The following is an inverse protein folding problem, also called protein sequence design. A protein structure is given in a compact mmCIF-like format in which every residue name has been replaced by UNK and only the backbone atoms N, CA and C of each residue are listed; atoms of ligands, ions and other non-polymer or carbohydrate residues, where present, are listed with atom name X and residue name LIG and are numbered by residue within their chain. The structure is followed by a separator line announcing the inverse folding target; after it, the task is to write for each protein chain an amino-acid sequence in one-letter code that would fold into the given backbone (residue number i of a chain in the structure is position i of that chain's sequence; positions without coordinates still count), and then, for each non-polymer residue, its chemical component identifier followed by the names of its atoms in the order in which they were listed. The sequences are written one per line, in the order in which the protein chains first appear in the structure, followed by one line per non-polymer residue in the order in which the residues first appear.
data_IF_362908925574
#
_entry.id   IF_362908925574
#
_cell.length_a   1.000
_cell.length_b   1.000
_cell.length_c   1.000
_cell.angle_alpha   90.00
_cell.angle_beta   90.00
_cell.angle_gamma   90.00
#
_symmetry.space_group_name_H-M   'P 1'
#
loop_
_entity.id
_entity.type
_entity.pdbx_description
1 polymer ?
#
# COMPACT_ATOMS: atom_id res chain seq x y z
N UNK A 1 29.69 16.17 4.83
CA UNK A 1 29.95 16.52 6.34
C UNK A 1 29.05 14.64 6.71
N UNK A 2 30.28 13.92 7.11
CA UNK A 2 29.94 12.41 7.73
C UNK A 2 29.59 13.16 9.60
N UNK A 3 28.19 12.96 10.31
CA UNK A 3 27.97 12.61 11.45
C UNK A 3 28.95 11.43 11.91
N UNK A 4 30.06 11.90 12.62
CA UNK A 4 30.58 11.13 13.65
C UNK A 4 29.47 10.66 14.93
N UNK A 5 28.40 10.37 14.85
CA UNK A 5 27.18 9.66 15.65
C UNK A 5 27.02 8.38 15.36
N UNK A 6 26.93 8.02 16.96
CA UNK A 6 26.62 6.07 16.79
C UNK A 6 25.24 5.90 16.19
N UNK A 7 25.42 4.97 15.43
CA UNK A 7 23.98 4.68 15.02
C UNK A 7 23.36 3.90 15.96
N UNK A 8 22.86 4.38 16.75
CA UNK A 8 21.74 3.96 18.02
C UNK A 8 20.43 3.41 16.51
N UNK A 9 20.56 1.80 16.89
CA UNK A 9 19.52 1.05 16.65
C UNK A 9 18.38 1.42 16.66
N UNK A 10 17.92 2.49 16.44
CA UNK A 10 16.55 3.18 16.81
C UNK A 10 15.52 2.48 16.25
N UNK A 11 14.76 1.33 16.37
CA UNK A 11 13.53 1.02 15.86
C UNK A 11 12.63 1.73 15.54
N UNK A 12 11.68 1.60 14.37
CA UNK A 12 10.44 2.26 14.23
C UNK A 12 9.40 2.63 14.99
N UNK A 13 9.57 1.61 16.25
CA UNK A 13 8.79 1.48 17.69
C UNK A 13 9.18 2.61 18.30
N UNK A 14 10.29 2.66 18.73
CA UNK A 14 11.07 3.63 19.53
C UNK A 14 10.67 5.33 18.95
N UNK A 15 11.46 5.18 17.94
CA UNK A 15 10.88 6.62 17.34
C UNK A 15 9.55 6.97 17.21
N UNK A 16 8.66 5.96 16.92
CA UNK A 16 6.95 6.63 17.02
C UNK A 16 6.77 6.65 18.17
N UNK A 17 7.02 5.90 19.80
CA UNK A 17 7.57 6.40 21.24
C UNK A 17 7.69 7.47 20.87
N UNK A 18 9.14 8.08 20.81
CA UNK A 18 9.47 9.50 20.97
C UNK A 18 8.38 10.90 20.06
N UNK A 19 8.16 10.28 18.76
CA UNK A 19 6.96 11.30 19.11
C UNK A 19 5.74 11.45 19.37
N UNK A 20 5.04 10.67 20.06
CA UNK A 20 3.69 10.24 20.72
C UNK A 20 4.12 11.05 22.08
N UNK A 21 5.43 10.58 22.66
CA UNK A 21 6.04 11.15 24.16
C UNK A 21 6.48 12.88 23.96
N UNK A 22 6.51 13.46 23.13
CA UNK A 22 7.12 14.70 22.91
C UNK A 22 5.85 15.45 22.70
N UNK A 23 5.81 16.75 23.88
CA UNK A 23 4.76 17.40 24.08
C UNK A 23 5.15 18.95 22.45
N UNK A 24 5.65 19.00 22.29
CA UNK A 24 6.07 19.95 21.04
C UNK A 24 5.63 19.35 19.29
N UNK A 25 5.16 18.04 19.45
CA UNK A 25 4.37 17.62 18.33
C UNK A 25 3.10 17.50 18.34
N UNK A 26 2.32 18.17 16.93
CA UNK A 26 1.11 17.92 16.98
C UNK A 26 0.37 16.84 17.05
N UNK A 27 -1.15 16.68 17.37
CA UNK A 27 -1.90 16.02 17.95
C UNK A 27 -1.84 15.16 16.89
N UNK A 28 -2.00 15.26 15.36
CA UNK A 28 -2.32 14.57 14.15
C UNK A 28 -0.87 13.43 13.78
N UNK A 29 0.82 13.81 14.12
CA UNK A 29 1.17 13.46 14.22
C UNK A 29 1.60 12.00 14.92
N UNK A 30 0.87 12.64 16.43
CA UNK A 30 1.10 11.36 17.56
C UNK A 30 0.15 10.39 17.32
N UNK A 31 -1.41 10.71 16.37
CA UNK A 31 -2.13 10.00 16.07
C UNK A 31 -1.82 9.06 14.84
N UNK A 32 -0.78 9.61 13.86
CA UNK A 32 -0.29 8.84 12.95
C UNK A 32 0.83 7.85 13.65
N UNK A 33 1.09 8.23 14.03
CA UNK A 33 2.13 7.21 14.87
C UNK A 33 1.83 6.21 15.90
N UNK A 34 0.96 6.41 16.38
CA UNK A 34 0.01 5.65 17.13
C UNK A 34 -0.87 4.89 16.51
N UNK A 35 -1.30 5.48 15.40
CA UNK A 35 -1.73 4.06 14.68
C UNK A 35 -0.78 3.20 13.46
N UNK A 36 0.26 3.52 13.28
CA UNK A 36 1.08 2.96 12.86
C UNK A 36 1.98 1.89 13.87
N UNK A 37 1.68 2.23 14.90
CA UNK A 37 2.41 0.85 15.81
C UNK A 37 1.14 -0.05 15.95
N UNK A 38 0.13 0.09 16.41
CA UNK A 38 -1.02 -0.22 16.06
C UNK A 38 -1.35 -1.47 14.73
N UNK A 39 -0.91 -1.26 13.78
CA UNK A 39 -0.99 -1.70 12.71
C UNK A 39 0.24 -2.80 12.46
N UNK A 40 1.34 -2.56 13.25
CA UNK A 40 2.66 -3.05 13.72
C UNK A 40 2.16 -4.21 14.18
N UNK A 41 1.38 -4.17 15.38
CA UNK A 41 0.80 -5.24 16.43
C UNK A 41 -0.14 -5.91 15.82
N UNK A 42 -1.06 -5.69 15.04
CA UNK A 42 -1.86 -6.66 14.34
C UNK A 42 -0.88 -7.48 13.10
N UNK A 43 -0.08 -6.69 12.12
CA UNK A 43 0.63 -7.62 11.43
C UNK A 43 1.45 -8.94 12.27
N UNK A 44 1.90 -8.15 13.35
CA UNK A 44 2.88 -9.29 14.47
C UNK A 44 2.24 -10.29 14.92
N UNK A 45 0.56 -10.05 14.96
CA UNK A 45 -0.01 -11.11 15.70
C UNK A 45 -0.65 -12.15 13.95
N UNK A 46 -1.18 -11.36 12.64
CA UNK A 46 -1.10 -12.02 11.56
C UNK A 46 0.09 -13.13 10.90
N UNK A 47 1.18 -12.57 11.33
CA UNK A 47 2.46 -13.15 10.49
C UNK A 47 3.02 -13.97 11.72
N UNK A 48 1.84 -14.20 13.25
CA UNK A 48 2.51 -15.17 14.13
C UNK A 48 4.31 -14.73 14.60
N UNK A 49 4.62 -13.16 14.52
CA UNK A 49 6.12 -12.63 14.26
C UNK A 49 6.08 -12.04 16.07
N UNK A 50 7.11 -12.35 16.38
CA UNK A 50 7.52 -11.63 17.44
C UNK A 50 6.11 -10.63 19.05
N UNK A 51 5.43 -11.35 18.75
CA UNK A 51 4.53 -11.42 19.91
C UNK A 51 4.84 -11.23 21.46
N UNK A 52 5.90 -11.98 21.61
CA UNK A 52 5.92 -11.25 23.11
C UNK A 52 6.14 -9.96 23.38
N UNK A 53 6.83 -8.93 22.23
CA UNK A 53 6.88 -7.82 22.22
C UNK A 53 6.35 -6.76 21.21
N UNK A 54 4.99 -6.56 21.03
CA UNK A 54 4.00 -6.20 20.04
C UNK A 54 4.10 -4.64 19.97
N UNK A 55 4.26 -4.13 19.42
CA UNK A 55 4.23 -3.01 18.59
C UNK A 55 4.20 -1.74 19.44
N UNK A 56 2.83 -1.92 19.88
CA UNK A 56 1.71 -1.01 20.28
C UNK A 56 1.66 -1.29 22.10
N UNK A 57 2.78 -2.11 22.43
CA UNK A 57 2.35 -2.36 24.03
C UNK A 57 2.65 -1.19 24.92
N UNK A 58 3.38 0.09 24.32
CA UNK A 58 3.51 1.28 25.65
C UNK A 58 2.34 2.10 25.07
N UNK A 59 1.35 2.10 24.38
CA UNK A 59 0.34 2.67 24.04
C UNK A 59 -0.88 2.55 24.69
N UNK A 60 -0.92 2.73 26.34
CA UNK A 60 -1.26 2.99 27.27
C UNK A 60 -1.97 4.10 28.14
N UNK A 61 -2.57 4.19 28.92
CA UNK A 61 -3.11 5.79 29.71
C UNK A 61 -3.41 6.57 29.04
N UNK A 62 -2.49 7.41 28.70
CA UNK A 62 -3.04 9.27 27.66
C UNK A 62 -2.36 8.87 26.24
N UNK A 63 -1.60 7.66 25.97
CA UNK A 63 -1.33 7.73 24.96
C UNK A 63 -2.14 6.93 23.99
N UNK A 64 -3.17 5.98 24.71
CA UNK A 64 -4.10 5.12 23.82
C UNK A 64 -4.99 5.98 23.41
N UNK A 65 -5.24 7.26 23.97
CA UNK A 65 -6.27 8.82 23.27
C UNK A 65 -5.97 8.61 21.62
N UNK A 66 -4.69 8.76 21.17
CA UNK A 66 -4.22 8.58 20.07
C UNK A 66 -4.63 7.61 19.18
N UNK A 67 -5.16 6.66 19.88
CA UNK A 67 -5.61 5.26 18.83
C UNK A 67 -6.51 5.36 18.09
N UNK A 68 -7.06 4.89 16.83
CA UNK A 68 -8.34 5.27 16.36
C UNK A 68 -9.06 3.69 16.57
N UNK A 69 -9.96 3.84 17.18
CA UNK A 69 -10.55 2.79 17.61
C UNK A 69 -11.69 2.31 16.32
N UNK A 70 -12.02 3.43 15.34
CA UNK A 70 -12.93 3.02 14.67
C UNK A 70 -12.98 2.17 13.56
N UNK A 71 -13.95 0.86 13.63
CA UNK A 71 -13.98 -0.09 12.41
C UNK A 71 -13.86 0.79 11.05
N UNK A 72 -12.83 1.19 10.35
CA UNK A 72 -13.64 1.68 8.86
C UNK A 72 -14.32 1.02 8.29
N UNK A 73 -15.35 1.79 7.53
CA UNK A 73 -15.99 1.01 6.45
C UNK A 73 -15.29 0.71 5.23
N UNK A 74 -14.81 -0.55 4.38
CA UNK A 74 -14.03 -0.83 3.34
C UNK A 74 -14.77 -0.59 1.88
N UNK A 75 -14.46 0.03 1.22
CA UNK A 75 -15.06 -0.15 0.00
C UNK A 75 -14.35 -0.88 -1.35
N UNK A 76 -15.53 -1.74 -1.33
CA UNK A 76 -15.45 -2.80 -2.73
C UNK A 76 -15.05 -1.74 -4.03
N UNK A 77 -14.33 -1.50 -4.88
CA UNK A 77 -14.45 -1.47 -6.42
C UNK A 77 -14.59 -2.61 -6.80
N UNK A 78 -15.86 -2.58 -7.11
CA UNK A 78 -16.38 -3.65 -7.73
C UNK A 78 -16.17 -4.42 -9.78
N UNK A 79 -15.70 -3.23 -10.27
CA UNK A 79 -15.62 -2.56 -11.55
C UNK A 79 -14.24 -3.19 -12.01
N UNK A 80 -13.18 -3.56 -11.00
CA UNK A 80 -11.99 -4.52 -11.75
C UNK A 80 -11.92 -6.12 -11.83
N UNK A 81 -12.52 -6.52 -10.24
CA UNK A 81 -12.21 -7.30 -9.54
C UNK A 81 -12.58 -8.76 -10.59
N UNK A 82 -13.55 -8.38 -11.05
CA UNK A 82 -14.41 -8.92 -12.21
C UNK A 82 -14.11 -9.52 -13.84
N UNK A 83 -13.07 -8.77 -14.04
CA UNK A 83 -12.62 -8.73 -15.39
C UNK A 83 -11.52 -7.73 -15.86
N UNK A 84 -10.64 -8.31 -15.03
CA UNK A 84 -8.83 -7.76 -15.43
C UNK A 84 -8.61 -8.00 -16.41
N UNK A 85 -9.17 -9.08 -17.38
CA UNK A 85 -8.89 -9.49 -19.25
C UNK A 85 -10.11 -9.08 -20.02
N UNK A 86 -8.73 -8.24 -21.18
CA UNK A 86 -9.57 -7.87 -21.97
C UNK A 86 -9.23 -9.00 -23.15
N UNK A 87 -10.11 -9.48 -23.92
CA UNK A 87 -9.43 -10.55 -24.56
C UNK A 87 -8.91 -9.54 -26.42
N UNK A 88 -7.44 -10.08 -26.68
CA UNK A 88 -6.88 -9.44 -27.44
C UNK A 88 -5.72 -8.49 -26.94
N UNK A 89 -6.06 -7.94 -25.56
CA UNK A 89 -5.20 -7.08 -25.29
C UNK A 89 -3.83 -7.42 -24.19
N UNK A 90 -3.02 -7.01 -23.78
CA UNK A 90 -2.22 -7.21 -22.85
C UNK A 90 -3.02 -7.44 -21.41
N UNK A 91 -2.92 -8.73 -20.66
CA UNK A 91 -3.94 -8.26 -19.40
C UNK A 91 -3.67 -8.31 -17.85
N UNK A 92 -4.18 -8.25 -16.61
CA UNK A 92 -3.80 -8.18 -16.12
C UNK A 92 -4.08 -9.15 -14.85
N UNK A 93 -3.39 -10.17 -14.12
CA UNK A 93 -4.44 -10.69 -13.24
C UNK A 93 -4.81 -9.81 -12.15
N UNK A 94 -5.92 -10.31 -11.54
CA UNK A 94 -6.22 -9.87 -10.44
C UNK A 94 -5.05 -9.57 -9.40
N UNK A 95 -4.73 -8.23 -8.67
CA UNK A 95 -3.15 -8.16 -8.17
C UNK A 95 -3.77 -8.76 -6.50
N UNK A 96 -2.53 -8.55 -6.11
CA UNK A 96 -1.99 -9.01 -4.24
C UNK A 96 -1.46 -8.10 -3.84
N UNK A 97 -1.54 -8.13 -2.55
CA UNK A 97 -0.86 -7.06 -1.33
C UNK A 97 0.52 -8.31 -0.85
N UNK A 98 1.62 -7.26 -0.57
CA UNK A 98 2.65 -7.77 0.14
C UNK A 98 3.19 -7.05 1.07
N UNK A 99 2.80 -7.61 2.06
CA UNK A 99 3.90 -7.05 3.46
C UNK A 99 5.10 -7.02 3.43
N UNK A 100 6.01 -5.80 3.29
CA UNK A 100 7.51 -6.13 3.72
C UNK A 100 7.84 -5.36 4.09
N UNK A 101 9.30 -4.16 3.24
CA UNK A 101 9.27 -2.98 3.96
C UNK A 101 8.11 -1.62 3.94
N UNK A 102 7.35 -2.36 2.95
CA UNK A 102 6.21 -1.53 2.85
C UNK A 102 4.95 -2.20 2.39
N UNK A 103 3.56 -1.68 2.48
CA UNK A 103 2.72 -2.22 1.79
C UNK A 103 2.46 -2.14 0.44
N UNK A 104 2.74 -3.27 -0.52
CA UNK A 104 2.67 -3.14 -1.94
C UNK A 104 1.59 -3.59 -2.69
N UNK A 105 1.32 -3.72 -3.88
CA UNK A 105 0.62 -4.28 -4.45
C UNK A 105 1.67 -5.20 -5.57
N UNK A 106 1.63 -6.06 -5.83
CA UNK A 106 2.07 -7.16 -6.57
C UNK A 106 0.92 -7.36 -7.96
N UNK A 107 1.51 -6.53 -8.94
CA UNK A 107 0.81 -7.11 -10.10
C UNK A 107 1.62 -7.95 -11.61
N UNK A 108 0.63 -8.80 -11.69
CA UNK A 108 1.15 -9.90 -13.12
C UNK A 108 0.30 -9.42 -13.53
N UNK A 109 1.32 -9.24 -15.17
CA UNK A 109 1.05 -8.89 -16.65
C UNK A 109 1.01 -10.49 -17.71
N UNK A 110 -0.05 -10.55 -18.03
CA UNK A 110 -0.16 -11.85 -19.28
C UNK A 110 -0.02 -11.65 -20.66
N UNK A 111 1.05 -11.60 -21.38
CA UNK A 111 1.52 -11.32 -23.04
C UNK A 111 0.87 -12.41 -23.94
N UNK A 112 0.36 -13.30 -23.33
CA UNK A 112 -0.38 -14.85 -24.07
C UNK A 112 -1.66 -14.32 -24.34
N UNK A 113 -2.29 -13.91 -23.96
CA UNK A 113 -3.80 -13.35 -24.56
C UNK A 113 -3.46 -12.44 -25.33
N UNK A 114 -2.25 -11.82 -25.89
CA UNK A 114 -2.20 -10.80 -26.60
C UNK A 114 -2.55 -10.99 -27.91
N UNK A 115 -3.29 -10.50 -29.20
CA UNK A 115 -3.33 -10.68 -30.14
C UNK A 115 -3.05 -9.37 -31.23
N UNK A 116 -2.32 -8.78 -30.91
CA UNK A 116 -1.99 -7.50 -31.39
C UNK A 116 -0.59 -8.38 -32.75
N UNK A 117 -0.32 -7.38 -33.39
CA UNK A 117 0.75 -8.02 -34.43
C UNK A 117 2.39 -7.41 -34.38
N UNK A 118 2.15 -6.72 -32.84
CA UNK A 118 3.44 -5.47 -32.50
C UNK A 118 3.97 -6.64 -32.06
N UNK A 119 5.47 -6.53 -31.47
CA UNK A 119 6.22 -7.31 -31.05
C UNK A 119 6.48 -6.57 -29.54
N UNK A 120 5.87 -7.29 -28.61
CA UNK A 120 6.53 -6.72 -27.50
C UNK A 120 7.62 -6.61 -26.79
N UNK A 121 8.54 -5.67 -27.09
CA UNK A 121 10.19 -5.82 -26.82
C UNK A 121 10.33 -4.59 -25.70
N UNK A 122 9.25 -3.52 -25.98
CA UNK A 122 9.35 -2.56 -24.90
C UNK A 122 8.75 -2.07 -24.18
N UNK A 123 8.23 -3.10 -23.20
CA UNK A 123 7.00 -2.60 -22.18
C UNK A 123 7.56 -2.16 -21.33
N UNK A 124 6.15 -1.30 -20.77
CA UNK A 124 6.69 -0.61 -19.36
C UNK A 124 4.96 -0.21 -18.89
N UNK A 125 5.11 0.04 -17.00
CA UNK A 125 3.58 0.36 -16.97
C UNK A 125 3.58 1.56 -16.71
N UNK A 126 2.70 2.40 -16.39
CA UNK A 126 2.29 3.63 -16.45
C UNK A 126 0.73 3.55 -14.79
N UNK A 127 1.42 3.99 -13.71
CA UNK A 127 0.26 4.27 -13.01
C UNK A 127 0.00 5.76 -12.94
N UNK A 128 -1.14 5.75 -12.57
CA UNK A 128 -2.14 6.99 -12.46
C UNK A 128 -2.77 6.97 -11.27
N UNK A 129 -2.61 7.93 -10.53
CA UNK A 129 -3.86 8.24 -9.40
C UNK A 129 -3.77 9.50 -8.55
N UNK A 130 -5.06 10.03 -8.04
CA UNK A 130 -4.83 11.12 -7.58
C UNK A 130 -4.15 11.49 -6.18
N UNK A 131 -2.92 12.84 -6.03
CA UNK A 131 -2.69 13.25 -4.91
C UNK A 131 -3.53 13.85 -4.31
N UNK A 132 -3.00 14.42 -2.84
CA UNK A 132 -4.12 15.20 -1.65
C UNK A 132 -4.67 16.48 -2.53
N UNK A 133 -3.78 17.29 -3.97
CA UNK A 133 -4.16 18.68 -3.91
C UNK A 133 -4.99 18.21 -5.17
N UNK A 134 -5.68 16.67 -5.30
CA UNK A 134 -6.42 16.10 -6.44
C UNK A 134 -5.41 16.39 -8.23
N UNK A 135 -3.99 16.73 -7.78
CA UNK A 135 -3.27 16.56 -9.00
C UNK A 135 -3.26 15.15 -10.03
N UNK A 136 -2.80 15.21 -10.59
CA UNK A 136 -2.63 13.38 -10.86
C UNK A 136 -1.17 13.26 -10.93
N UNK A 137 -0.78 12.35 -10.10
CA UNK A 137 0.27 11.63 -10.10
C UNK A 137 0.77 10.67 -10.79
N UNK A 138 1.91 10.41 -11.49
CA UNK A 138 2.05 9.59 -12.97
C UNK A 138 3.56 9.00 -12.61
N UNK A 139 3.76 7.16 -12.34
CA UNK A 139 4.81 6.54 -12.23
C UNK A 139 4.80 5.79 -13.07
N UNK A 140 6.28 5.70 -13.92
CA UNK A 140 6.27 5.04 -14.73
C UNK A 140 7.02 3.58 -14.72
N UNK A 141 6.47 2.44 -14.29
CA UNK A 141 7.75 1.08 -14.19
C UNK A 141 8.35 0.62 -15.66
N UNK A 142 9.17 0.28 -15.84
CA UNK A 142 10.09 -0.65 -16.68
C UNK A 142 10.85 -1.54 -15.76
N UNK A 143 11.16 -1.67 -14.93
CA UNK A 143 11.90 -2.54 -14.21
C UNK A 143 10.72 -3.64 -14.27
N UNK A 144 10.43 -4.79 -14.93
CA UNK A 144 9.63 -6.12 -14.84
C UNK A 144 10.28 -6.92 -14.77
N UNK A 145 9.74 -7.49 -13.87
CA UNK A 145 10.28 -9.46 -14.03
C UNK A 145 9.84 -10.06 -14.67
N UNK A 146 10.49 -11.29 -15.74
CA UNK A 146 9.95 -11.70 -16.54
C UNK A 146 9.46 -13.55 -15.17
N UNK A 147 8.07 -13.84 -15.81
CA UNK A 147 8.05 -14.96 -15.61
C UNK A 147 7.33 -15.28 -17.01
N UNK A 148 6.77 -17.03 -16.63
CA UNK A 148 6.19 -17.58 -17.98
C UNK A 148 4.81 -16.98 -18.59
N UNK A 149 5.08 -16.69 -19.64
CA UNK A 149 3.71 -16.10 -20.26
C UNK A 149 3.36 -14.37 -20.16
N UNK A 150 4.10 -14.12 -19.45
CA UNK A 150 4.28 -12.35 -18.82
C UNK A 150 5.33 -11.97 -17.99
N UNK A 151 4.79 -10.83 -17.09
CA UNK A 151 5.98 -10.32 -16.29
C UNK A 151 5.15 -9.60 -15.34
N UNK A 152 6.11 -9.50 -13.89
CA UNK A 152 5.77 -8.71 -12.52
C UNK A 152 5.97 -8.35 -12.13
N UNK A 153 5.58 -6.73 -11.53
CA UNK A 153 6.17 -6.02 -10.72
C UNK A 153 5.22 -5.79 -9.31
N UNK A 154 6.11 -4.90 -8.61
CA UNK A 154 5.38 -4.44 -6.95
C UNK A 154 5.40 -2.92 -7.30
N UNK A 155 4.20 -2.19 -6.60
CA UNK A 155 4.55 -0.79 -6.20
C UNK A 155 4.26 -0.64 -5.10
N UNK A 156 4.66 0.23 -4.03
CA UNK A 156 4.66 0.56 -3.05
C UNK A 156 3.69 1.55 -2.58
N UNK A 157 2.77 1.22 -1.67
CA UNK A 157 1.38 2.82 -1.84
C UNK A 157 2.32 2.99 -0.49
N UNK A 158 2.30 4.81 -0.34
CA UNK A 158 2.60 5.73 0.65
C UNK A 158 1.17 5.42 1.44
N UNK A 159 1.19 5.20 2.55
CA UNK A 159 0.56 4.98 4.17
C UNK A 159 -0.85 6.06 3.50
N UNK A 160 -0.55 7.51 3.26
CA UNK A 160 -2.16 8.60 2.36
C UNK A 160 -2.73 8.06 1.53
N UNK A 161 -2.15 6.89 0.91
CA UNK A 161 -2.53 6.73 -0.58
C UNK A 161 -3.51 5.65 -0.61
N UNK A 162 -3.44 4.84 0.35
CA UNK A 162 -3.72 3.21 0.78
C UNK A 162 -5.09 2.83 0.05
N UNK A 163 -6.18 4.60 0.36
CA UNK A 163 -7.39 4.43 -0.15
C UNK A 163 -7.89 5.07 -1.58
N UNK A 164 -6.68 5.63 -2.07
CA UNK A 164 -7.01 6.12 -3.63
C UNK A 164 -6.81 5.02 -4.19
N UNK A 165 -7.44 4.84 -5.55
CA UNK A 165 -7.24 4.09 -6.54
C UNK A 165 -6.58 4.22 -7.65
N UNK A 166 -5.97 3.42 -8.13
CA UNK A 166 -4.18 3.63 -8.64
C UNK A 166 -5.21 2.88 -10.07
N UNK A 167 -4.78 3.64 -11.44
CA UNK A 167 -4.62 3.04 -12.40
C UNK A 167 -3.46 2.38 -13.10
N UNK A 168 -3.36 1.07 -13.66
CA UNK A 168 -1.89 0.57 -14.22
C UNK A 168 -2.65 0.31 -15.28
N UNK A 169 -1.59 1.16 -16.97
CA UNK A 169 -2.23 0.58 -18.06
C UNK A 169 -0.79 0.05 -18.64
N UNK A 170 -0.79 -0.84 -19.30
CA UNK A 170 0.74 -1.21 -19.82
C UNK A 170 1.09 -0.62 -21.35
N UNK A 171 1.96 -0.26 -21.18
CA UNK A 171 2.48 0.66 -23.24
C UNK A 171 3.78 -0.20 -23.67
N UNK A 172 3.50 -0.77 -24.48
CA UNK A 172 4.56 -0.81 -25.66
C UNK A 172 5.07 0.23 -26.38
N UNK A 173 6.06 0.98 -26.05
CA UNK A 173 6.84 1.99 -26.27
C UNK A 173 5.90 3.15 -25.79
N UNK A 174 5.25 3.77 -26.81
CA UNK A 174 4.53 4.94 -26.42
C UNK A 174 2.88 4.73 -26.62
N UNK A 175 2.59 3.48 -27.46
CA UNK A 175 1.27 2.92 -27.54
C UNK A 175 0.99 2.11 -25.97
N UNK A 176 -0.81 2.32 -25.86
CA UNK A 176 -0.79 1.40 -24.88
C UNK A 176 -1.69 0.21 -25.11
N UNK A 177 -1.17 -1.33 -24.65
CA UNK A 177 -1.72 -2.06 -24.71
C UNK A 177 -2.48 -2.98 -24.10
N UNK A 178 -2.96 -2.35 -22.94
CA UNK A 178 -3.79 -2.78 -21.99
C UNK A 178 -5.08 -1.64 -22.13
N UNK A 179 -5.61 -2.88 -21.57
CA UNK A 179 -6.97 -1.78 -20.70
C UNK A 179 -6.43 -1.65 -19.28
N UNK A 180 -6.93 0.07 -19.38
CA UNK A 180 -6.30 0.29 -17.84
C UNK A 180 -7.31 -0.64 -16.31
N UNK A 181 -6.43 -0.99 -15.70
CA UNK A 181 -7.13 -1.66 -14.15
C UNK A 181 -7.06 -1.24 -13.58
N UNK A 182 -7.77 -1.01 -12.46
CA UNK A 182 -8.23 0.57 -11.13
C UNK A 182 -8.05 -0.55 -9.99
N UNK A 183 -7.20 -0.61 -8.93
CA UNK A 183 -6.86 -0.87 -7.46
C UNK A 183 -6.57 -0.07 -6.54
N UNK A 184 -7.03 -0.32 -5.35
CA UNK A 184 -6.21 0.53 -4.29
C UNK A 184 -5.96 -0.70 -3.29
N UNK A 185 -5.11 -0.33 -2.06
CA UNK A 185 -4.76 -1.43 -0.95
C UNK A 185 -6.28 -1.64 0.06
N UNK A 186 -7.43 -0.86 0.01
CA UNK A 186 -8.39 -0.99 0.40
C UNK A 186 -9.31 -2.00 -0.30
N UNK A 187 -9.32 -1.64 -2.04
CA UNK A 187 -10.49 -2.60 -2.41
C UNK A 187 -9.85 -3.81 -2.40
N UNK A 188 -8.35 -4.30 -2.60
CA UNK A 188 -7.55 -5.82 -2.08
C UNK A 188 -8.11 -6.37 -0.42
N UNK A 189 -7.93 -5.27 0.41
CA UNK A 189 -8.56 -5.38 1.84
C UNK A 189 -9.56 -5.87 2.11
N UNK A 190 -10.67 -5.65 1.11
CA UNK A 190 -11.62 -6.07 1.60
C UNK A 190 -12.49 -7.60 1.25
N UNK A 191 -11.19 -8.20 0.95
CA UNK A 191 -11.36 -9.80 0.61
C UNK A 191 -11.05 -10.52 1.69
N UNK A 192 -10.74 -9.48 2.88
CA UNK A 192 -10.32 -10.67 4.23
C UNK A 192 -11.24 -11.31 4.80
N UNK A 193 -11.36 -12.57 5.24
CA UNK A 193 -12.19 -13.76 5.65
C UNK A 193 -12.05 -14.15 6.83
N UNK A 194 -10.85 -13.99 7.32
CA UNK A 194 -10.59 -14.11 8.87
C UNK A 194 -10.96 -12.86 10.01
N UNK A 195 -10.66 -13.47 11.27
CA UNK A 195 -10.57 -12.32 12.09
C UNK A 195 -9.63 -11.45 12.19
N UNK A 196 -8.42 -12.46 12.34
CA UNK A 196 -7.25 -11.35 12.17
C UNK A 196 -6.74 -11.06 11.23
N UNK A 197 -6.95 -11.34 10.15
CA UNK A 197 -6.93 -10.78 8.51
C UNK A 197 -7.74 -9.15 8.59
N UNK A 198 -9.06 -9.25 8.90
CA UNK A 198 -10.41 -8.10 9.18
C UNK A 198 -9.56 -7.18 10.19
N UNK A 199 -8.75 -7.67 11.42
CA UNK A 199 -8.04 -6.63 12.44
C UNK A 199 -7.01 -5.96 12.07
N UNK A 200 -6.17 -6.62 11.10
CA UNK A 200 -4.94 -5.69 10.17
C UNK A 200 -5.48 -5.25 9.13
N UNK A 201 -6.67 -5.58 8.14
CA UNK A 201 -7.10 -4.46 7.52
C UNK A 201 -7.38 -3.49 7.83
N UNK A 202 -8.31 -3.52 8.83
CA UNK A 202 -8.93 -1.97 9.64
C UNK A 202 -7.71 -0.89 10.04
N UNK A 203 -6.56 -2.04 10.66
CA UNK A 203 -5.55 -1.27 11.09
C UNK A 203 -4.97 -0.65 10.11
N UNK A 204 -4.55 -1.28 9.10
CA UNK A 204 -3.88 -0.72 7.70
C UNK A 204 -4.80 0.96 7.12
N UNK A 205 -6.47 0.73 7.38
CA UNK A 205 -7.36 1.60 6.75
C UNK A 205 -7.01 3.07 7.85
N UNK A 206 -7.17 2.77 9.16
CA UNK A 206 -6.88 3.74 10.33
C UNK A 206 -5.63 4.36 10.30
N UNK A 207 -4.27 3.91 9.90
CA UNK A 207 -2.92 4.20 9.53
C UNK A 207 -3.21 5.12 8.80
N UNK A 208 -3.56 4.22 7.41
CA UNK A 208 -3.79 5.44 6.01
C UNK A 208 -4.77 6.36 6.55
N UNK A 209 -5.99 6.55 6.80
CA UNK A 209 -6.78 7.65 7.57
C UNK A 209 -5.87 8.48 8.14
N UNK A 210 -4.94 8.10 9.24
CA UNK A 210 -4.26 9.13 9.70
C UNK A 210 -2.90 9.84 9.07
N UNK A 211 -2.43 8.97 8.48
CA UNK A 211 -1.83 9.56 7.37
C UNK A 211 -2.18 10.91 6.27
N UNK A 212 -3.09 10.22 6.01
CA UNK A 212 -3.67 11.43 5.20
C UNK A 212 -4.09 12.98 5.72
N UNK A 213 -4.54 12.79 7.28
CA UNK A 213 -4.95 14.00 7.72
C UNK A 213 -3.54 14.43 8.34
N UNK A 214 -2.16 13.50 8.45
CA UNK A 214 -1.11 14.40 8.93
C UNK A 214 -0.45 15.17 7.79
N UNK A 215 -0.39 14.47 6.68
CA UNK A 215 -0.09 15.00 5.33
C UNK A 215 -0.68 15.64 4.70
N UNK A 216 -2.10 16.30 5.11
CA UNK A 216 -2.54 16.94 4.25
C UNK A 216 -2.52 18.54 4.57
N UNK A 217 -2.39 19.11 3.21
CA UNK A 217 -1.14 20.31 2.68
C UNK A 217 -2.60 21.20 2.66
#
# INVERSE_FOLDING_TARGET
TWYNGYVTDTSIKDLAMSVIKADAVSEKMKKLCANLLVMGSKAQNYFNYNKASLADAELIGDYANYIDTTVPTLVKDDTNFNNPYQTGEVGFKTPNLAMEDAIMINYTILTNVYTGSEDLNNLKVVLTYKGTSGATITNTITDLGSITNGYTFTFGVAARYMRTPITATVYNGDTPVSAGVVFSVESLLVQAQTESLKDLSNAIINYSNAAAVAFAQ
#
